data_IF_402700486379
#
_entry.id   IF_402700486379
#
_cell.length_a   1.000
_cell.length_b   1.000
_cell.length_c   1.000
_cell.angle_alpha   90.00
_cell.angle_beta   90.00
_cell.angle_gamma   90.00
#
_symmetry.space_group_name_H-M   'P 1'
#
loop_
_entity.id
_entity.type
_entity.pdbx_description
1 polymer ?
#
# COMPACT_ATOMS: atom_id res chain seq x y z
N UNK A 1 2.82 -16.98 11.58
CA UNK A 1 1.92 -16.22 11.01
C UNK A 1 0.48 -17.20 11.99
N UNK A 2 0.36 -18.29 12.19
CA UNK A 2 -0.59 -18.71 12.91
C UNK A 2 -1.66 -18.04 14.23
N UNK A 3 -0.37 -18.15 15.28
CA UNK A 3 -0.44 -17.34 16.64
C UNK A 3 -0.86 -15.90 16.39
N UNK A 4 -0.85 -15.01 15.34
CA UNK A 4 -0.79 -13.65 15.20
C UNK A 4 -2.34 -13.51 14.27
N UNK A 5 -2.62 -14.93 13.88
CA UNK A 5 -4.49 -14.44 13.19
C UNK A 5 -5.03 -15.83 14.86
N UNK A 6 -4.91 -16.08 15.07
CA UNK A 6 -5.82 -16.93 16.63
C UNK A 6 -5.98 -15.44 17.21
N UNK A 7 -4.99 -14.85 17.65
CA UNK A 7 -5.09 -13.83 18.47
C UNK A 7 -5.98 -12.38 18.27
N UNK A 8 -5.91 -12.19 16.75
CA UNK A 8 -6.81 -11.40 16.65
C UNK A 8 -7.92 -11.61 16.23
N UNK A 9 -8.41 -12.93 16.06
CA UNK A 9 -9.59 -13.12 15.40
C UNK A 9 -10.86 -12.59 15.93
N UNK A 10 -11.07 -12.21 17.03
CA UNK A 10 -12.08 -11.68 18.08
C UNK A 10 -11.59 -9.85 17.64
N UNK A 11 -10.76 -9.67 17.31
CA UNK A 11 -10.42 -8.27 17.41
C UNK A 11 -11.39 -7.23 16.47
N UNK A 12 -12.12 -6.15 16.93
CA UNK A 12 -12.91 -5.29 16.08
C UNK A 12 -12.52 -4.66 15.25
N UNK A 13 -10.95 -4.35 15.89
CA UNK A 13 -10.29 -3.52 14.79
C UNK A 13 -8.94 -4.01 14.67
N UNK A 14 -8.43 -4.63 13.62
CA UNK A 14 -6.97 -5.25 13.38
C UNK A 14 -6.08 -4.01 13.78
N UNK A 15 -5.08 -4.72 14.59
CA UNK A 15 -3.62 -3.60 14.22
C UNK A 15 -3.07 -3.55 12.74
N UNK A 16 -2.63 -1.97 12.62
CA UNK A 16 -1.74 -1.68 11.04
C UNK A 16 -0.90 -3.29 10.57
N UNK A 17 -0.31 -3.07 11.73
CA UNK A 17 0.69 -3.62 11.76
C UNK A 17 0.81 -5.65 11.28
N UNK A 18 0.03 -5.79 12.01
CA UNK A 18 -1.05 -7.01 12.06
C UNK A 18 -1.62 -7.42 10.27
N UNK A 19 -2.15 -6.23 10.41
CA UNK A 19 -2.56 -6.44 8.16
C UNK A 19 -1.43 -6.23 6.96
N UNK A 20 -0.14 -5.55 7.82
CA UNK A 20 0.99 -5.46 6.92
C UNK A 20 1.83 -6.91 6.98
N UNK A 21 1.90 -7.22 8.06
CA UNK A 21 2.65 -8.48 8.39
C UNK A 21 1.75 -9.86 7.71
N UNK A 22 0.41 -9.81 7.33
CA UNK A 22 -0.36 -10.64 6.75
C UNK A 22 0.12 -10.05 5.16
N UNK A 23 0.13 -9.03 4.90
CA UNK A 23 0.34 -8.95 3.27
C UNK A 23 2.13 -9.33 3.03
N UNK A 24 3.10 -9.11 4.16
CA UNK A 24 4.39 -9.61 3.74
C UNK A 24 4.44 -11.21 3.59
N UNK A 25 3.81 -11.75 4.62
CA UNK A 25 3.98 -13.20 4.48
C UNK A 25 3.10 -13.99 3.40
N UNK A 26 2.60 -12.91 2.75
CA UNK A 26 1.78 -13.70 1.50
C UNK A 26 3.17 -13.29 0.59
N UNK A 27 3.45 -12.41 0.30
CA UNK A 27 4.46 -11.93 -0.58
C UNK A 27 6.03 -13.13 -0.45
N UNK A 28 5.94 -13.25 0.79
CA UNK A 28 6.97 -14.60 0.83
C UNK A 28 6.82 -15.86 0.65
N UNK A 29 5.89 -16.08 0.83
CA UNK A 29 5.13 -17.70 0.31
C UNK A 29 5.20 -17.56 -1.16
N UNK A 30 4.73 -16.41 -2.07
CA UNK A 30 4.60 -16.59 -3.03
C UNK A 30 5.93 -16.38 -4.30
N UNK A 31 6.55 -15.58 -3.54
CA UNK A 31 7.91 -15.74 -4.07
C UNK A 31 8.98 -17.06 -3.98
N UNK A 32 8.73 -17.65 -2.79
CA UNK A 32 8.80 -19.60 -2.69
C UNK A 32 7.98 -20.34 -3.57
N UNK A 33 7.17 -20.11 -4.25
CA UNK A 33 6.46 -20.78 -5.01
C UNK A 33 5.45 -21.63 -4.31
N UNK A 34 4.99 -21.46 -2.97
CA UNK A 34 4.44 -21.52 -1.99
C UNK A 34 2.52 -21.05 -2.20
N UNK A 35 2.38 -20.60 -3.41
CA UNK A 35 1.14 -20.07 -3.93
C UNK A 35 0.08 -20.93 -2.76
N UNK A 36 -0.44 -21.85 -2.38
CA UNK A 36 -1.55 -22.17 -1.79
C UNK A 36 -1.20 -21.65 -0.37
N UNK A 37 0.33 -21.71 0.05
CA UNK A 37 0.33 -21.26 1.34
C UNK A 37 -0.07 -19.46 1.79
N UNK A 38 0.26 -18.69 0.32
CA UNK A 38 -0.24 -17.19 0.40
C UNK A 38 -1.87 -17.11 0.24
N UNK A 39 -2.28 -18.01 -1.07
CA UNK A 39 -3.49 -18.08 -1.04
C UNK A 39 -4.86 -18.06 0.65
N UNK A 40 -4.03 -19.31 1.75
CA UNK A 40 -4.49 -19.46 2.76
C UNK A 40 -4.41 -18.09 3.27
N UNK A 41 -3.15 -17.52 3.59
CA UNK A 41 -2.96 -16.46 3.87
C UNK A 41 -4.08 -15.34 3.79
N UNK A 42 -4.12 -15.08 2.55
CA UNK A 42 -5.18 -14.33 1.76
C UNK A 42 -6.60 -14.32 2.58
N UNK A 43 -7.14 -15.43 2.26
CA UNK A 43 -8.34 -15.86 2.67
C UNK A 43 -8.44 -15.77 4.04
N UNK A 44 -7.73 -16.36 5.20
CA UNK A 44 -7.75 -16.17 6.43
C UNK A 44 -7.84 -14.61 6.47
N UNK A 45 -6.77 -13.15 5.78
CA UNK A 45 -7.48 -11.99 6.34
C UNK A 45 -8.37 -11.57 5.68
N UNK A 46 -9.02 -11.77 4.35
CA UNK A 46 -10.33 -11.47 3.94
C UNK A 46 -11.43 -12.08 5.54
N UNK A 47 -11.45 -12.60 6.37
CA UNK A 47 -12.22 -12.70 7.63
C UNK A 47 -11.70 -12.19 8.91
N UNK A 48 -11.03 -11.35 9.17
CA UNK A 48 -10.40 -10.52 9.74
C UNK A 48 -11.22 -9.01 9.66
N UNK A 49 -11.42 -8.19 10.88
CA UNK A 49 -11.95 -6.83 10.78
C UNK A 49 -10.90 -5.92 9.98
N UNK A 50 -11.63 -4.58 9.35
CA UNK A 50 -10.51 -3.59 9.06
C UNK A 50 -9.74 -3.39 9.59
N UNK A 51 -8.29 -3.35 9.22
CA UNK A 51 -6.93 -2.72 10.14
C UNK A 51 -7.36 -1.06 10.63
N UNK A 52 -7.13 -0.68 11.56
CA UNK A 52 -6.50 0.51 12.03
C UNK A 52 -5.38 1.40 11.36
N UNK A 53 -5.32 2.84 11.18
CA UNK A 53 -4.65 3.60 10.67
C UNK A 53 -3.33 3.60 11.12
N UNK A 54 -2.22 3.50 10.46
CA UNK A 54 -0.42 3.72 11.71
C UNK A 54 -0.63 4.68 11.71
N UNK A 55 0.10 4.96 13.03
CA UNK A 55 0.27 5.77 13.84
C UNK A 55 1.24 7.33 12.87
N UNK A 56 0.90 8.21 13.59
CA UNK A 56 1.32 9.59 13.09
C UNK A 56 2.86 9.88 13.02
N UNK A 57 3.40 8.72 14.17
CA UNK A 57 4.74 9.08 14.38
C UNK A 57 5.57 7.57 13.62
N UNK A 58 6.40 7.89 13.10
CA UNK A 58 7.42 6.51 12.62
C UNK A 58 7.67 5.60 13.27
N UNK A 59 7.10 4.08 13.66
CA UNK A 59 8.38 3.26 14.75
C UNK A 59 9.27 3.17 14.57
N UNK A 60 10.29 3.03 15.80
CA UNK A 60 12.11 2.97 15.41
C UNK A 60 12.39 1.55 15.49
N UNK A 61 11.48 0.22 15.15
CA UNK A 61 11.90 -0.55 15.10
C UNK A 61 11.28 -1.29 13.74
N UNK A 62 11.45 -2.29 13.26
CA UNK A 62 11.77 -2.97 12.01
C UNK A 62 9.95 -2.59 11.19
N UNK A 63 9.24 -1.97 12.16
CA UNK A 63 7.94 -1.74 11.61
C UNK A 63 7.95 -0.31 10.92
N UNK A 64 9.08 0.21 11.17
CA UNK A 64 9.39 1.29 10.00
C UNK A 64 9.10 1.32 8.49
N UNK A 65 9.82 0.17 8.41
CA UNK A 65 9.89 -0.04 6.99
C UNK A 65 8.18 -0.20 6.42
N UNK A 66 7.13 -1.03 7.43
CA UNK A 66 5.76 -1.17 6.65
C UNK A 66 5.26 -0.08 6.82
N UNK A 67 5.34 0.40 7.71
CA UNK A 67 4.71 2.12 8.29
C UNK A 67 5.12 3.23 7.13
N UNK A 68 6.48 2.74 6.48
CA UNK A 68 6.74 4.16 5.03
C UNK A 68 6.29 3.12 3.81
N UNK A 69 5.83 2.11 3.74
CA UNK A 69 4.95 1.29 2.62
C UNK A 69 4.20 1.79 2.91
N UNK A 70 3.65 1.30 3.89
CA UNK A 70 1.66 1.53 4.17
C UNK A 70 1.30 2.77 3.75
N UNK A 71 2.17 3.98 4.39
CA UNK A 71 1.94 5.65 4.12
C UNK A 71 2.22 5.83 2.29
N UNK A 72 3.34 5.40 1.50
CA UNK A 72 3.59 5.63 -0.06
C UNK A 72 2.66 4.80 -1.02
N UNK A 73 3.18 3.46 -0.89
CA UNK A 73 2.48 2.59 -1.47
C UNK A 73 1.31 1.12 -0.94
N UNK A 74 0.28 1.39 -0.59
CA UNK A 74 -0.89 0.67 0.03
C UNK A 74 -1.20 -0.59 -0.56
N UNK A 75 -1.14 -1.97 -1.17
CA UNK A 75 -1.89 -2.99 -1.29
C UNK A 75 -3.14 -3.11 -0.03
N UNK A 76 -4.38 -3.44 -0.90
CA UNK A 76 -5.54 -3.59 -0.41
C UNK A 76 -5.78 -4.86 -0.40
N UNK A 77 -6.74 -5.17 0.04
CA UNK A 77 -7.26 -6.54 0.25
C UNK A 77 -7.81 -6.89 -1.33
N UNK A 78 -8.28 -6.13 -2.07
CA UNK A 78 -8.93 -6.83 -3.45
C UNK A 78 -8.10 -6.48 -4.54
N UNK A 79 -6.57 -6.66 -3.94
CA UNK A 79 -5.11 -6.78 -4.55
C UNK A 79 -4.65 -5.49 -5.44
N UNK A 80 -5.74 -4.15 -5.13
CA UNK A 80 -5.55 -3.05 -5.67
C UNK A 80 -4.23 -2.57 -4.97
N UNK A 81 -3.88 -1.50 -5.39
CA UNK A 81 -2.58 -0.48 -4.99
C UNK A 81 -3.32 1.14 -5.03
N UNK A 82 -2.64 1.63 -3.60
CA UNK A 82 -2.78 2.95 -3.05
C UNK A 82 -1.67 3.86 -2.98
N UNK A 83 -1.45 4.66 -4.05
CA UNK A 83 -0.03 5.24 -3.88
C UNK A 83 -0.71 6.21 -3.20
N UNK A 84 0.30 6.90 -1.85
CA UNK A 84 -0.37 7.65 -0.89
C UNK A 84 -1.83 7.48 -0.95
N UNK A 85 -2.68 7.10 -0.20
CA UNK A 85 -3.51 6.21 -0.03
C UNK A 85 -4.51 7.09 1.32
N UNK A 86 -3.19 7.33 2.03
CA UNK A 86 -3.71 8.44 3.46
C UNK A 86 -3.63 10.23 3.25
N UNK A 87 -3.43 10.11 1.89
CA UNK A 87 -2.74 12.02 1.70
C UNK A 87 -1.27 12.17 1.94
N UNK A 88 -0.84 12.78 1.03
CA UNK A 88 0.30 13.33 1.08
C UNK A 88 0.11 14.70 1.89
N UNK A 89 1.38 14.67 3.00
CA UNK A 89 0.98 15.60 3.99
C UNK A 89 1.33 17.00 3.46
N UNK A 90 0.66 18.45 4.07
CA UNK A 90 0.60 19.06 3.79
C UNK A 90 1.96 20.01 3.97
N UNK A 91 2.87 19.53 4.66
CA UNK A 91 4.48 19.76 4.94
C UNK A 91 5.00 19.76 3.66
N UNK A 92 4.66 18.47 2.62
CA UNK A 92 5.36 17.85 1.43
C UNK A 92 5.01 18.67 0.59
N UNK A 93 4.35 20.32 0.24
CA UNK A 93 3.81 20.97 -1.00
C UNK A 93 5.39 21.38 -1.30
N UNK A 94 5.46 21.44 -2.75
CA UNK A 94 6.24 21.94 -3.30
C UNK A 94 7.50 21.29 -3.18
N UNK A 95 7.57 20.42 -2.11
CA UNK A 95 8.91 19.19 -2.21
C UNK A 95 8.57 17.95 -3.58
N UNK A 96 9.70 17.90 -4.47
CA UNK A 96 9.53 16.91 -5.10
C UNK A 96 10.10 15.48 -4.93
N UNK A 97 9.03 14.66 -4.47
CA UNK A 97 9.84 12.76 -4.23
C UNK A 97 9.72 12.08 -5.45
N UNK A 98 10.94 10.95 -5.37
CA UNK A 98 10.99 9.86 -6.19
C UNK A 98 10.73 8.83 -5.10
N UNK A 99 10.01 7.92 -5.35
CA UNK A 99 10.09 6.45 -4.79
C UNK A 99 10.58 5.39 -5.97
N UNK A 100 11.04 4.39 -5.50
CA UNK A 100 11.68 3.13 -6.76
C UNK A 100 11.02 2.29 -5.99
N UNK A 101 10.45 1.30 -6.77
CA UNK A 101 10.48 -0.26 -7.00
C UNK A 101 10.15 -0.80 -4.98
N UNK A 102 8.90 0.07 -5.14
CA UNK A 102 8.43 -0.21 -3.66
C UNK A 102 7.41 -1.54 -3.85
N UNK A 103 7.13 -2.39 -2.77
CA UNK A 103 6.81 -3.55 -3.14
C UNK A 103 4.91 -3.12 -3.10
N UNK A 104 4.04 -3.71 -4.17
CA UNK A 104 2.79 -3.85 -4.56
C UNK A 104 2.01 -4.84 -5.10
N UNK A 105 2.62 -6.30 -4.12
CA UNK A 105 1.94 -7.10 -4.67
C UNK A 105 3.18 -8.36 -4.75
N UNK A 106 2.75 -9.58 -4.68
CA UNK A 106 3.76 -10.26 -4.75
C UNK A 106 4.89 -10.62 -5.77
N UNK A 107 4.46 -10.07 -7.25
CA UNK A 107 5.22 -9.92 -8.02
C UNK A 107 5.16 -8.57 -8.96
N UNK A 108 4.56 -7.75 -8.09
CA UNK A 108 4.70 -6.43 -8.14
C UNK A 108 5.72 -4.88 -7.70
N UNK A 109 5.99 -4.32 -8.49
CA UNK A 109 6.52 -3.12 -7.68
C UNK A 109 6.14 -1.97 -8.46
N UNK A 110 6.07 -0.76 -7.88
CA UNK A 110 6.19 0.55 -7.85
C UNK A 110 6.77 1.28 -7.62
N UNK A 111 7.46 2.10 -8.90
CA UNK A 111 7.88 3.39 -8.99
C UNK A 111 7.16 4.47 -9.23
N UNK A 112 7.12 5.73 -8.41
CA UNK A 112 6.26 6.57 -8.42
C UNK A 112 6.70 8.12 -8.43
N UNK A 113 6.44 9.07 -8.54
CA UNK A 113 6.99 10.86 -8.66
C UNK A 113 6.14 11.66 -8.09
N UNK A 114 6.75 12.65 -7.09
CA UNK A 114 5.31 13.96 -6.99
C UNK A 114 6.09 14.99 -7.69
N UNK A 115 5.01 15.67 -8.15
CA UNK A 115 5.72 16.92 -9.21
C UNK A 115 4.53 18.01 -8.82
N UNK A 116 4.89 19.16 -8.38
CA UNK A 116 3.98 20.24 -8.12
C UNK A 116 3.44 21.20 -8.97
N UNK A 117 2.27 21.30 -9.12
CA UNK A 117 1.27 22.44 -10.09
C UNK A 117 0.73 23.30 -9.39
N UNK A 118 1.09 23.77 -8.96
CA UNK A 118 0.18 24.73 -7.34
C UNK A 118 0.22 24.07 -5.94
N UNK A 119 -0.90 23.80 -5.68
CA UNK A 119 -1.54 22.78 -5.03
C UNK A 119 -1.82 21.05 -5.12
N UNK A 120 -1.63 21.38 -6.44
CA UNK A 120 -2.24 19.96 -7.09
C UNK A 120 -0.57 19.50 -7.52
N UNK A 121 -0.91 18.08 -6.86
CA UNK A 121 0.50 16.93 -7.19
C UNK A 121 0.58 16.49 -8.57
N UNK A 122 1.14 16.52 -9.46
CA UNK A 122 1.22 15.52 -10.49
C UNK A 122 1.93 14.10 -10.23
N UNK A 123 1.49 13.33 -10.42
CA UNK A 123 1.64 11.95 -9.70
C UNK A 123 1.77 11.12 -11.11
N UNK A 124 4.26 10.98 -11.24
CA UNK A 124 3.86 9.81 -12.25
C UNK A 124 4.07 8.34 -11.98
N UNK A 125 4.01 7.43 -12.82
CA UNK A 125 3.87 6.04 -11.99
C UNK A 125 4.78 4.76 -13.02
N UNK A 126 5.44 4.16 -12.59
CA UNK A 126 6.10 2.80 -12.98
C UNK A 126 5.43 1.25 -12.55
N UNK A 127 5.04 0.72 -12.63
CA UNK A 127 4.47 -0.56 -12.21
C UNK A 127 5.19 -1.67 -13.02
N UNK A 128 6.34 -2.47 -12.26
CA UNK A 128 6.45 -3.77 -12.84
C UNK A 128 5.90 -4.86 -12.68
N UNK A 129 6.19 -5.90 -13.27
CA UNK A 129 5.35 -7.55 -12.77
C UNK A 129 3.91 -7.41 -13.84
N UNK A 130 3.19 -8.35 -14.01
CA UNK A 130 1.81 -8.91 -14.67
C UNK A 130 1.30 -7.41 -14.45
N UNK A 131 0.58 -7.48 -15.99
CA UNK A 131 -0.55 -5.96 -16.46
C UNK A 131 -1.58 -6.93 -15.10
N UNK A 132 -2.57 -5.69 -15.01
CA UNK A 132 -3.66 -5.28 -14.59
C UNK A 132 -4.11 -4.87 -13.01
N UNK A 133 -2.82 -4.95 -12.27
CA UNK A 133 -2.50 -4.09 -11.08
C UNK A 133 -3.65 -2.61 -11.17
N UNK A 134 -4.53 -2.66 -10.23
CA UNK A 134 -4.99 -1.54 -10.33
C UNK A 134 -4.40 -0.42 -9.09
N UNK A 135 -4.31 0.84 -10.11
CA UNK A 135 -3.73 1.87 -8.68
C UNK A 135 -4.68 2.70 -8.86
N UNK A 136 -4.82 3.43 -7.23
CA UNK A 136 -5.70 4.82 -7.01
C UNK A 136 -4.95 5.72 -6.29
N UNK A 137 -5.44 6.50 -5.53
CA UNK A 137 -4.89 7.76 -5.00
C UNK A 137 -5.58 7.81 -3.34
N UNK A 138 -6.44 7.24 -3.38
CA UNK A 138 -7.29 7.20 -1.88
C UNK A 138 -7.36 8.07 -1.20
N UNK A 139 -6.77 9.23 -0.17
CA UNK A 139 -7.99 10.46 0.17
C UNK A 139 -6.88 11.52 -0.53
N UNK A 140 -5.96 11.27 -1.46
CA UNK A 140 -5.41 12.54 -2.46
C UNK A 140 -6.25 12.62 -3.45
N UNK A 141 -6.77 11.82 -4.47
CA UNK A 141 -7.88 11.94 -5.04
C UNK A 141 -8.78 10.29 -5.00
N UNK A 142 -9.77 10.57 -4.57
CA UNK A 142 -10.88 9.70 -4.31
C UNK A 142 -11.54 8.68 -6.03
N UNK A 143 -11.30 9.73 -6.73
CA UNK A 143 -11.76 9.74 -8.30
C UNK A 143 -11.04 9.18 -8.92
N UNK A 144 -9.33 9.30 -9.16
CA UNK A 144 -8.52 8.86 -9.93
C UNK A 144 -8.46 6.79 -8.96
N UNK A 145 -8.07 6.60 -10.68
CA UNK A 145 -7.66 5.12 -10.93
C UNK A 145 -7.29 4.63 -12.47
N UNK A 146 -5.97 4.07 -11.78
CA UNK A 146 -5.52 3.30 -13.80
C UNK A 146 -5.14 1.88 -13.53
N UNK A 147 -5.07 0.93 -14.83
CA UNK A 147 -4.59 0.29 -14.54
C UNK A 147 -3.06 0.28 -15.67
N UNK A 148 -2.66 1.53 -16.04
CA UNK A 148 -1.37 1.28 -16.84
C UNK A 148 -0.63 1.59 -15.70
N UNK A 149 0.95 -0.03 -17.00
CA UNK A 149 2.12 0.07 -16.31
C UNK A 149 2.73 1.29 -16.14
N UNK A 150 2.62 2.60 -16.79
CA UNK A 150 3.11 3.88 -16.97
C UNK A 150 2.04 4.72 -17.21
N UNK A 151 2.92 6.32 -15.99
CA UNK A 151 1.86 7.37 -16.62
C UNK A 151 1.46 8.20 -15.81
N UNK A 152 1.15 9.13 -16.27
CA UNK A 152 1.29 10.69 -15.01
C UNK A 152 -0.72 11.27 -15.00
N UNK A 153 -0.43 11.94 -14.03
CA UNK A 153 -1.86 12.47 -13.73
C UNK A 153 -1.82 13.94 -12.76
N UNK A 154 -2.81 14.85 -12.75
CA UNK A 154 -2.65 15.41 -11.55
C UNK A 154 -4.05 15.10 -11.05
N UNK A 155 -3.43 15.35 -9.64
CA UNK A 155 -4.90 14.77 -8.70
C UNK A 155 -5.23 15.80 -7.85
N UNK A 156 -6.18 15.07 -7.28
CA UNK A 156 -6.94 16.76 -6.68
C UNK A 156 -6.13 17.28 -4.97
N UNK A 157 -5.20 16.72 -4.82
CA UNK A 157 -4.18 17.28 -3.74
C UNK A 157 -4.37 16.89 -2.49
N UNK A 158 -5.20 18.06 -1.08
CA UNK A 158 -4.60 17.49 0.08
C UNK A 158 -6.07 17.40 0.63
N UNK A 159 -5.84 16.29 1.65
CA UNK A 159 -7.46 16.61 2.64
C UNK A 159 -7.23 17.50 3.35
#
# INVERSE_FOLDING_TARGET
METLLKDNKKASILPWDVERALFAAQFVFARMGENRAADDVAAAQLRLSGAAEPPNVMPTDIRAIAWVEEKMVAVQRDGSVQIFGRGIPRLWLGANLECHRVSAGPLHTVSFGIRWHGEKPALLWEVAGPAGVKLSAGLCDPTWSSIESTGETLLLGFV
#
